data_IF_149661999370
#
_entry.id   IF_149661999370
#
_cell.length_a   1.000
_cell.length_b   1.000
_cell.length_c   1.000
_cell.angle_alpha   90.00
_cell.angle_beta   90.00
_cell.angle_gamma   90.00
#
_symmetry.space_group_name_H-M   'P 1'
#
loop_
_entity.id
_entity.type
_entity.pdbx_description
1 polymer ?
#
# COMPACT_ATOMS: atom_id res chain seq x y z
N UNK A 1 17.94 17.95 12.59
CA UNK A 1 16.85 16.89 12.07
C UNK A 1 15.30 17.67 11.59
N UNK A 2 15.71 17.60 10.27
CA UNK A 2 14.51 18.39 9.25
C UNK A 2 13.67 17.24 9.32
N UNK A 3 12.46 17.39 8.46
CA UNK A 3 11.01 17.05 7.97
C UNK A 3 11.86 15.03 7.26
N UNK A 4 12.54 16.07 6.06
CA UNK A 4 13.06 14.75 5.42
C UNK A 4 13.71 13.61 6.47
N UNK A 5 15.23 13.61 7.34
CA UNK A 5 15.40 13.13 7.87
C UNK A 5 14.72 11.98 8.89
N UNK A 6 13.46 12.79 9.21
CA UNK A 6 12.49 11.88 10.03
C UNK A 6 10.74 11.13 8.80
N UNK A 7 10.75 11.41 7.65
CA UNK A 7 10.61 10.55 6.75
C UNK A 7 11.69 9.48 6.35
N UNK A 8 13.03 9.97 6.25
CA UNK A 8 14.33 8.69 6.30
C UNK A 8 14.24 7.29 6.77
N UNK A 9 13.72 8.20 8.01
CA UNK A 9 13.96 7.18 9.68
C UNK A 9 12.31 6.22 9.45
N UNK A 10 11.10 6.58 9.21
CA UNK A 10 9.89 6.27 8.80
C UNK A 10 10.16 5.06 7.80
N UNK A 11 10.57 5.21 6.66
CA UNK A 11 11.03 5.12 5.55
C UNK A 11 11.64 3.27 6.13
N UNK A 12 12.72 3.40 6.83
CA UNK A 12 13.42 2.36 7.20
C UNK A 12 12.78 1.72 8.05
N UNK A 13 11.77 1.95 8.74
CA UNK A 13 11.11 1.26 10.05
C UNK A 13 9.92 0.46 8.97
N UNK A 14 9.09 0.95 8.07
CA UNK A 14 8.48 0.62 7.21
C UNK A 14 8.63 -0.77 6.54
N UNK A 15 9.71 -0.33 5.53
CA UNK A 15 10.52 -1.30 4.92
C UNK A 15 11.05 -2.60 5.75
N UNK A 16 11.20 -2.44 7.12
CA UNK A 16 11.50 -3.72 8.16
C UNK A 16 10.57 -4.63 7.84
N UNK A 17 8.86 -4.16 7.47
CA UNK A 17 8.22 -4.69 8.00
C UNK A 17 7.37 -4.85 6.37
N UNK A 18 8.22 -5.11 5.78
CA UNK A 18 7.91 -5.13 4.20
C UNK A 18 7.39 -4.21 3.25
N UNK A 19 7.03 -3.25 3.83
CA UNK A 19 6.25 -1.92 3.00
C UNK A 19 7.32 -1.35 1.71
N UNK A 20 6.69 -1.14 1.00
CA UNK A 20 7.25 -0.14 0.13
C UNK A 20 7.67 1.15 0.33
N UNK A 21 8.06 2.30 0.37
CA UNK A 21 8.31 3.64 1.08
C UNK A 21 9.16 4.39 0.07
N UNK A 22 8.72 5.21 -0.59
CA UNK A 22 8.77 5.86 -1.71
C UNK A 22 9.12 7.56 -1.53
N UNK A 23 9.91 7.93 -1.51
CA UNK A 23 10.28 9.33 -1.43
C UNK A 23 10.10 10.31 -2.15
N UNK A 24 9.58 11.65 -1.82
CA UNK A 24 9.15 12.46 -3.03
C UNK A 24 9.23 13.71 -2.20
N UNK A 25 10.55 14.02 -1.88
CA UNK A 25 10.83 15.20 -2.06
C UNK A 25 11.41 16.35 -2.61
N UNK A 26 11.34 16.12 -3.73
CA UNK A 26 11.58 17.22 -4.74
C UNK A 26 10.25 18.08 -4.74
N UNK A 27 9.22 17.84 -3.78
CA UNK A 27 7.92 18.33 -3.76
C UNK A 27 7.86 19.18 -2.53
N UNK A 28 7.35 20.79 -2.47
CA UNK A 28 6.85 20.79 -1.19
C UNK A 28 5.61 20.97 -1.13
N UNK A 29 4.87 20.73 -0.12
CA UNK A 29 5.98 19.95 1.16
C UNK A 29 6.00 18.55 1.15
N UNK A 30 7.77 18.33 1.15
CA UNK A 30 8.24 17.07 1.31
C UNK A 30 6.95 16.01 1.77
N UNK A 31 7.26 14.41 1.11
CA UNK A 31 6.17 13.61 1.49
C UNK A 31 6.74 11.95 1.14
N UNK A 32 6.58 11.17 1.81
CA UNK A 32 6.99 10.01 2.04
C UNK A 32 5.88 9.63 1.24
N UNK A 33 5.72 8.47 0.41
CA UNK A 33 4.72 7.68 -0.23
C UNK A 33 4.36 6.51 0.09
N UNK A 34 3.72 5.68 0.54
CA UNK A 34 3.93 4.70 1.26
C UNK A 34 2.57 3.56 1.04
N UNK A 35 3.33 2.41 0.55
CA UNK A 35 2.50 0.72 -0.05
C UNK A 35 2.27 -0.04 0.57
N UNK A 36 0.95 -0.50 0.75
CA UNK A 36 1.36 -2.25 1.57
C UNK A 36 1.83 -2.94 0.17
N UNK A 37 2.30 -4.41 1.24
CA UNK A 37 2.45 -5.07 0.47
C UNK A 37 1.93 -5.79 -0.31
N UNK A 38 0.76 -6.09 0.20
CA UNK A 38 -0.74 -6.52 -0.05
C UNK A 38 -1.40 -5.69 -1.23
N UNK A 39 -1.22 -4.33 -1.24
CA UNK A 39 -1.54 -3.59 -2.71
C UNK A 39 -0.61 -2.72 -3.21
N UNK A 40 0.46 -2.85 -3.57
CA UNK A 40 1.19 -1.88 -4.58
C UNK A 40 0.69 -0.66 -5.34
N UNK A 41 -0.81 -0.67 -5.45
CA UNK A 41 -0.92 0.57 -5.76
C UNK A 41 -1.81 1.28 -5.03
N UNK A 42 -2.35 0.64 -4.18
CA UNK A 42 -2.53 1.63 -2.96
C UNK A 42 -1.80 1.88 -1.69
N UNK A 43 -2.07 3.35 -1.43
CA UNK A 43 -1.19 3.53 -0.41
C UNK A 43 -1.39 4.63 0.19
N UNK A 44 -0.53 5.45 1.33
CA UNK A 44 -0.88 6.93 2.05
C UNK A 44 0.05 8.00 1.53
N UNK A 45 0.13 8.80 1.70
CA UNK A 45 0.93 9.99 1.52
C UNK A 45 1.25 10.51 3.14
N UNK A 46 2.37 10.31 3.54
CA UNK A 46 2.76 10.76 5.02
C UNK A 46 4.05 12.03 4.90
N UNK A 47 3.70 13.18 5.80
CA UNK A 47 4.28 14.44 5.84
C UNK A 47 4.74 15.30 7.01
N UNK A 48 5.42 15.95 7.06
CA UNK A 48 6.16 15.73 8.82
C UNK A 48 5.52 17.29 8.97
N UNK A 49 5.08 17.84 10.10
CA UNK A 49 4.27 19.17 10.73
C UNK A 49 4.36 19.25 12.10
N UNK A 50 4.63 20.70 12.76
CA UNK A 50 4.70 20.92 14.46
C UNK A 50 3.57 20.55 14.74
N UNK A 51 2.74 19.90 16.16
CA UNK A 51 1.84 20.08 16.76
C UNK A 51 2.11 21.19 17.98
N UNK A 52 1.16 20.99 18.35
CA UNK A 52 0.99 21.83 19.59
C UNK A 52 2.12 21.64 20.75
N UNK A 53 2.58 22.56 21.10
CA UNK A 53 3.93 22.50 21.78
C UNK A 53 5.12 22.04 21.07
N UNK A 54 5.39 22.37 19.65
CA UNK A 54 6.35 21.96 18.95
C UNK A 54 7.09 20.82 18.38
N UNK A 55 6.27 19.73 18.77
CA UNK A 55 6.43 18.37 19.10
C UNK A 55 6.53 18.02 17.48
N UNK A 56 7.06 17.72 16.37
CA UNK A 56 6.87 17.04 14.94
C UNK A 56 5.87 15.72 15.36
N UNK A 57 4.91 15.70 14.43
CA UNK A 57 4.50 14.66 14.03
C UNK A 57 4.11 14.34 12.61
N UNK A 58 4.02 13.02 12.59
CA UNK A 58 3.45 12.28 10.87
C UNK A 58 2.28 12.53 10.87
N UNK A 59 1.80 12.96 9.94
CA UNK A 59 0.52 13.69 9.28
C UNK A 59 -0.11 12.78 8.29
N UNK A 60 -1.26 12.20 7.76
CA UNK A 60 -1.05 11.37 6.24
C UNK A 60 -1.72 12.67 5.36
N UNK A 61 -2.33 11.99 4.47
CA UNK A 61 -2.78 13.19 2.96
C UNK A 61 -4.28 13.95 3.79
N UNK A 62 -5.24 13.74 4.74
CA UNK A 62 -5.91 14.10 5.47
C UNK A 62 -5.58 15.26 6.07
N UNK A 63 -4.59 15.48 6.53
CA UNK A 63 -3.78 16.17 7.89
C UNK A 63 -4.17 15.67 9.11
N UNK A 64 -4.52 14.51 9.20
CA UNK A 64 -4.89 14.05 10.53
C UNK A 64 -3.46 13.42 10.83
N UNK A 65 -3.18 13.77 12.49
CA UNK A 65 -2.32 13.47 13.06
C UNK A 65 -2.43 12.02 13.31
N UNK A 66 -1.07 10.92 13.16
CA UNK A 66 -0.70 9.62 13.12
C UNK A 66 0.10 9.61 14.70
N UNK A 67 1.49 9.92 14.87
CA UNK A 67 2.15 9.89 15.34
C UNK A 67 3.14 10.89 15.62
N UNK A 68 3.37 10.92 16.79
CA UNK A 68 4.93 11.91 17.53
C UNK A 68 5.97 11.26 16.22
N UNK A 69 7.02 12.52 15.79
CA UNK A 69 8.25 11.60 14.96
C UNK A 69 9.41 10.98 16.06
N UNK A 70 9.49 10.90 17.25
CA UNK A 70 9.97 10.53 17.57
C UNK A 70 9.57 8.91 17.99
N UNK A 71 8.49 8.51 17.92
CA UNK A 71 7.32 7.43 18.33
C UNK A 71 7.40 6.31 16.89
N UNK A 72 8.40 5.92 16.05
CA UNK A 72 8.23 5.07 14.90
C UNK A 72 7.65 4.23 14.87
N UNK A 73 7.52 3.05 16.09
CA UNK A 73 6.64 2.04 16.20
C UNK A 73 4.94 1.93 16.13
N UNK A 74 4.57 3.54 16.90
CA UNK A 74 3.33 3.55 16.58
C UNK A 74 2.77 4.22 15.35
N UNK A 75 3.72 5.20 14.99
CA UNK A 75 3.29 5.73 13.60
C UNK A 75 3.37 4.45 12.14
N UNK A 76 4.32 3.27 12.39
CA UNK A 76 4.28 2.23 11.44
C UNK A 76 3.39 1.50 12.10
N UNK A 77 2.55 0.97 13.19
CA UNK A 77 1.49 0.59 13.75
C UNK A 77 -0.34 1.53 13.14
N UNK A 78 -0.14 2.55 13.82
CA UNK A 78 -1.26 3.41 12.81
C UNK A 78 -1.13 3.63 11.69
N UNK A 79 0.05 3.91 10.71
CA UNK A 79 -0.04 3.80 9.09
C UNK A 79 -0.70 2.36 9.01
N UNK A 80 -0.64 1.37 9.41
CA UNK A 80 -0.74 -0.23 9.28
C UNK A 80 -2.47 -0.33 9.57
N UNK A 81 -2.87 0.25 10.29
CA UNK A 81 -4.30 -0.15 10.53
C UNK A 81 -4.89 1.08 9.88
N UNK A 82 -4.92 1.95 9.34
CA UNK A 82 -5.26 3.02 8.19
C UNK A 82 -5.40 2.15 6.91
N UNK A 83 -4.37 1.53 6.32
CA UNK A 83 -4.17 0.80 5.30
C UNK A 83 -5.24 -0.65 5.09
N UNK A 84 -5.41 -1.32 6.31
CA UNK A 84 -5.65 -2.38 6.49
C UNK A 84 -7.14 -2.44 5.69
N UNK A 85 -8.35 -1.86 5.77
CA UNK A 85 -9.45 -2.35 5.25
C UNK A 85 -9.21 -2.06 3.90
N UNK A 86 -8.29 -1.27 3.24
CA UNK A 86 -8.61 -1.40 1.69
C UNK A 86 -7.57 -2.23 1.14
N UNK A 87 -6.78 -3.03 1.93
CA UNK A 87 -5.56 -3.93 1.47
C UNK A 87 -6.53 -5.36 1.54
N UNK A 88 -7.92 -5.35 3.18
CA UNK A 88 -8.68 -6.36 2.73
C UNK A 88 -9.49 -6.20 1.48
N UNK A 89 -9.86 -5.36 1.19
CA UNK A 89 -11.08 -5.28 0.36
C UNK A 89 -10.57 -5.42 -1.05
N UNK A 90 -9.23 -4.92 -1.65
CA UNK A 90 -8.60 -5.22 -3.15
C UNK A 90 -8.01 -6.91 -2.91
N UNK A 91 -7.59 -7.43 -1.86
CA UNK A 91 -7.54 -8.97 -1.66
C UNK A 91 -8.40 -9.52 -1.85
N UNK A 92 -9.81 -9.05 -1.25
CA UNK A 92 -10.90 -9.92 -1.79
C UNK A 92 -11.32 -10.08 -3.47
N UNK A 93 -11.04 -8.44 -4.33
CA UNK A 93 -11.22 -8.21 -5.50
C UNK A 93 -10.74 -8.97 -6.26
N UNK A 94 -9.02 -9.22 -5.83
CA UNK A 94 -8.07 -9.50 -6.67
C UNK A 94 -8.18 -11.37 -6.49
N UNK A 95 -8.43 -12.01 -5.29
CA UNK A 95 -9.41 -13.46 -5.24
C UNK A 95 -10.10 -13.47 -6.25
N UNK A 96 -11.21 -12.75 -6.37
CA UNK A 96 -12.72 -13.37 -7.41
C UNK A 96 -12.12 -12.52 -8.56
N UNK A 97 -11.11 -12.08 -9.12
CA UNK A 97 -10.50 -12.06 -10.41
C UNK A 97 -10.19 -13.27 -10.62
N UNK A 98 -9.20 -13.51 -9.97
CA UNK A 98 -8.36 -14.76 -10.43
C UNK A 98 -9.46 -16.38 -10.57
N UNK A 99 -10.28 -16.40 -9.58
CA UNK A 99 -11.16 -16.93 -9.96
C UNK A 99 -12.24 -16.83 -11.51
N UNK A 100 -12.15 -15.80 -11.58
CA UNK A 100 -12.96 -15.29 -12.94
C UNK A 100 -12.57 -15.88 -14.16
N UNK A 101 -10.98 -15.56 -13.98
CA UNK A 101 -9.80 -15.76 -15.19
C UNK A 101 -9.64 -17.40 -15.03
N UNK A 102 -9.35 -18.20 -14.51
CA UNK A 102 -9.14 -19.49 -14.19
C UNK A 102 -10.16 -20.24 -14.94
N UNK A 103 -11.99 -19.77 -14.65
CA UNK A 103 -12.91 -20.45 -14.56
C UNK A 103 -13.36 -19.99 -16.50
N UNK A 104 -13.01 -18.58 -16.73
CA UNK A 104 -12.82 -18.07 -18.45
C UNK A 104 -11.77 -19.50 -18.97
N UNK A 105 -10.42 -19.17 -18.64
CA UNK A 105 -9.34 -20.50 -19.31
C UNK A 105 -9.74 -21.82 -19.13
N UNK A 106 -10.83 -22.80 -18.19
CA UNK A 106 -10.92 -24.04 -18.13
C UNK A 106 -11.66 -23.93 -19.56
N UNK A 107 -13.40 -22.88 -19.73
CA UNK A 107 -14.38 -23.40 -20.28
C UNK A 107 -14.00 -23.25 -21.64
N UNK A 108 -12.34 -22.34 -22.49
CA UNK A 108 -11.80 -22.33 -23.67
C UNK A 108 -11.47 -23.00 -23.46
N UNK A 109 -10.50 -23.90 -23.03
CA UNK A 109 -9.71 -25.06 -22.91
C UNK A 109 -10.35 -26.69 -23.31
N UNK A 110 -11.44 -26.32 -22.74
CA UNK A 110 -13.11 -27.34 -23.05
C UNK A 110 -13.58 -27.23 -24.37
N UNK A 111 -13.84 -26.02 -24.68
CA UNK A 111 -14.18 -25.77 -25.92
C UNK A 111 -13.34 -26.38 -26.60
N UNK A 112 -11.98 -26.23 -27.00
CA UNK A 112 -11.18 -26.01 -27.98
C UNK A 112 -10.63 -27.60 -27.73
N UNK A 113 -10.86 -28.37 -26.82
CA UNK A 113 -10.80 -29.82 -26.94
C UNK A 113 -12.15 -30.41 -27.57
N UNK A 114 -13.15 -30.28 -27.29
CA UNK A 114 -14.90 -30.67 -27.88
C UNK A 114 -14.43 -30.41 -29.42
N UNK A 115 -14.16 -29.18 -29.88
CA UNK A 115 -14.13 -29.11 -31.50
C UNK A 115 -13.14 -29.77 -32.30
N UNK A 116 -11.94 -30.10 -32.26
CA UNK A 116 -10.69 -30.87 -31.81
C UNK A 116 -11.27 -32.32 -31.74
N UNK A 117 -12.23 -32.68 -31.23
CA UNK A 117 -12.70 -34.12 -31.41
C UNK A 117 -13.74 -34.61 -32.60
N UNK A 118 -14.33 -33.55 -32.69
CA UNK A 118 -15.64 -33.30 -33.93
C UNK A 118 -14.96 -33.43 -35.79
N UNK A 119 -13.43 -32.97 -35.34
CA UNK A 119 -13.43 -33.06 -37.05
C UNK A 119 -13.03 -34.59 -37.54
N UNK A 120 -12.76 -35.55 -36.27
CA UNK A 120 -11.89 -36.33 -37.15
C UNK A 120 -13.13 -37.98 -37.38
N UNK A 121 -14.35 -37.90 -37.68
CA UNK A 121 -14.99 -39.06 -38.39
C UNK A 121 -15.15 -38.68 -39.95
#
# INVERSE_FOLDING_TARGET
MIATDYLDLLARALATDGWAARPRYEQAPERLHVLSPSLPTVGESIRVKAGVGGVLWFIDSTGDPIAPCHDLPRAVAEIGARLAPDAIAAGVRRAAGAERDATSRGLISRLRTSLGRAGRA
#
